data_IF_922805457530
#
_entry.id   IF_922805457530
#
_cell.length_a   1.000
_cell.length_b   1.000
_cell.length_c   1.000
_cell.angle_alpha   90.00
_cell.angle_beta   90.00
_cell.angle_gamma   90.00
#
_symmetry.space_group_name_H-M   'P 1'
#
loop_
_entity.id
_entity.type
_entity.pdbx_description
1 polymer ?
#
# COMPACT_ATOMS: atom_id res chain seq x y z
N UNK A 1 -1.49 10.01 -25.55
CA UNK A 1 -0.38 10.60 -24.27
C UNK A 1 -1.36 10.84 -22.89
N UNK A 2 -0.86 9.93 -22.14
CA UNK A 2 -1.44 9.81 -20.60
C UNK A 2 -0.44 10.14 -19.79
N UNK A 3 -0.97 11.41 -18.94
CA UNK A 3 -0.07 12.25 -18.08
C UNK A 3 -0.51 11.68 -16.67
N UNK A 4 0.61 11.56 -15.96
CA UNK A 4 0.82 11.33 -14.51
C UNK A 4 1.72 11.91 -13.63
N UNK A 5 1.04 11.90 -11.96
CA UNK A 5 1.79 11.97 -10.90
C UNK A 5 1.77 11.13 -10.13
N UNK A 6 3.46 11.30 -9.77
CA UNK A 6 3.97 10.24 -8.80
C UNK A 6 4.24 11.13 -7.23
N UNK A 7 3.58 10.72 -6.46
CA UNK A 7 3.87 11.10 -5.31
C UNK A 7 4.43 9.82 -4.58
N UNK A 8 5.78 10.13 -3.79
CA UNK A 8 6.68 8.92 -3.59
C UNK A 8 7.75 8.23 -4.60
N UNK A 9 7.78 9.07 -6.00
CA UNK A 9 8.71 8.47 -6.61
C UNK A 9 10.16 8.20 -6.19
N UNK A 10 10.62 8.48 -5.14
CA UNK A 10 11.68 7.77 -4.94
C UNK A 10 12.03 6.82 -3.97
N UNK A 11 10.84 6.05 -3.70
CA UNK A 11 10.24 4.67 -3.23
C UNK A 11 10.07 3.46 -4.14
N UNK A 12 10.04 2.34 -3.25
CA UNK A 12 9.68 1.20 -4.50
C UNK A 12 9.12 1.30 -5.19
N UNK A 13 8.15 1.53 -5.23
CA UNK A 13 6.86 2.19 -6.31
C UNK A 13 6.72 3.10 -6.87
N UNK A 14 7.20 4.16 -6.81
CA UNK A 14 7.84 5.03 -7.63
C UNK A 14 8.43 4.73 -8.33
N UNK A 15 9.86 3.79 -8.14
CA UNK A 15 11.16 3.77 -9.44
C UNK A 15 10.79 2.87 -10.26
N UNK A 16 9.54 1.61 -9.63
CA UNK A 16 8.84 1.24 -10.52
C UNK A 16 7.88 1.65 -11.45
N UNK A 17 7.36 2.31 -10.97
CA UNK A 17 6.58 3.06 -11.85
C UNK A 17 6.99 4.03 -12.71
N UNK A 18 8.14 4.51 -12.78
CA UNK A 18 9.30 5.39 -13.58
C UNK A 18 9.82 4.34 -14.68
N UNK A 19 10.03 3.04 -14.81
CA UNK A 19 10.61 2.30 -15.44
C UNK A 19 9.34 1.97 -15.68
N UNK A 20 8.07 1.44 -15.88
CA UNK A 20 7.04 1.47 -16.50
C UNK A 20 7.16 2.77 -17.40
N UNK A 21 7.24 4.09 -17.00
CA UNK A 21 7.18 4.98 -18.20
C UNK A 21 8.49 5.34 -19.09
N UNK A 22 9.49 4.73 -18.69
CA UNK A 22 10.76 4.62 -19.55
C UNK A 22 10.35 3.29 -21.07
N UNK A 23 9.52 2.48 -20.94
CA UNK A 23 9.13 1.15 -21.56
C UNK A 23 7.41 2.27 -22.59
N UNK A 24 7.36 2.84 -22.19
CA UNK A 24 5.81 3.63 -22.63
C UNK A 24 6.08 4.59 -23.25
N UNK A 25 6.30 4.50 -24.25
CA UNK A 25 6.14 6.52 -24.82
C UNK A 25 5.04 6.95 -24.74
N UNK A 26 3.40 6.54 -24.85
CA UNK A 26 2.59 7.38 -24.48
C UNK A 26 2.11 7.60 -22.42
N UNK A 27 3.26 7.29 -21.82
CA UNK A 27 3.13 8.20 -20.20
C UNK A 27 4.09 9.42 -20.49
N UNK A 28 3.82 10.46 -19.66
CA UNK A 28 4.52 11.77 -19.34
C UNK A 28 3.94 11.96 -17.87
N UNK A 29 5.55 12.06 -17.37
CA UNK A 29 5.17 12.56 -16.05
C UNK A 29 4.92 14.14 -16.02
N UNK A 30 4.05 14.52 -14.73
CA UNK A 30 4.12 15.73 -15.04
C UNK A 30 4.45 16.49 -13.19
N UNK A 31 4.30 15.40 -12.65
CA UNK A 31 4.70 15.79 -11.58
C UNK A 31 5.46 14.57 -10.35
N UNK A 32 6.25 15.08 -9.95
CA UNK A 32 7.16 13.85 -9.05
C UNK A 32 7.30 14.44 -7.13
N UNK A 33 7.08 13.48 -6.78
CA UNK A 33 7.18 14.06 -5.34
C UNK A 33 7.77 12.79 -4.39
N UNK A 34 8.57 13.46 -3.21
CA UNK A 34 9.55 12.93 -2.42
C UNK A 34 9.33 12.98 -0.75
N UNK A 35 9.65 12.60 -0.01
CA UNK A 35 10.06 12.53 1.65
C UNK A 35 10.93 13.54 1.24
N UNK A 36 12.44 13.08 1.61
CA UNK A 36 13.80 13.45 1.91
C UNK A 36 14.83 13.41 0.54
N UNK A 37 14.47 12.30 -0.11
CA UNK A 37 15.41 11.85 -1.15
C UNK A 37 15.49 12.72 -2.50
N UNK A 38 16.30 14.08 -2.16
CA UNK A 38 16.33 14.51 -2.79
C UNK A 38 17.25 14.46 -4.03
N UNK A 39 18.32 13.14 -3.98
CA UNK A 39 19.27 13.19 -4.83
C UNK A 39 18.97 12.29 -5.49
N UNK A 40 17.85 11.25 -5.59
CA UNK A 40 17.36 10.60 -6.67
C UNK A 40 16.40 11.12 -7.05
N UNK A 41 15.46 12.03 -6.38
CA UNK A 41 14.60 12.51 -6.83
C UNK A 41 15.18 14.44 -8.16
N UNK A 42 16.34 14.76 -7.89
CA UNK A 42 17.09 15.32 -9.38
C UNK A 42 17.31 14.51 -10.33
N UNK A 43 17.60 13.64 -10.00
CA UNK A 43 17.78 12.73 -11.34
C UNK A 43 16.93 12.05 -12.07
N UNK A 44 15.38 12.13 -11.46
CA UNK A 44 14.38 11.94 -11.89
C UNK A 44 13.75 12.86 -12.55
N UNK A 45 13.92 14.09 -12.06
CA UNK A 45 13.72 15.39 -12.36
C UNK A 45 14.09 15.82 -13.76
N UNK A 46 15.41 15.89 -13.53
CA UNK A 46 16.35 15.42 -15.19
C UNK A 46 16.07 15.09 -16.15
N UNK A 47 15.61 13.46 -15.97
CA UNK A 47 15.37 12.72 -16.92
C UNK A 47 14.07 12.95 -17.30
N UNK A 48 12.90 12.78 -16.32
CA UNK A 48 11.44 12.96 -17.11
C UNK A 48 11.32 14.31 -17.47
N UNK A 49 11.63 15.56 -16.61
CA UNK A 49 11.26 17.06 -17.34
C UNK A 49 9.98 17.36 -16.63
N UNK A 50 9.62 16.99 -15.77
CA UNK A 50 7.93 17.19 -15.08
C UNK A 50 7.59 18.70 -14.72
N UNK A 51 6.80 18.97 -14.81
CA UNK A 51 6.05 20.44 -14.77
C UNK A 51 6.61 21.04 -13.37
N UNK A 52 6.31 20.07 -12.06
CA UNK A 52 6.82 20.31 -11.07
C UNK A 52 7.84 19.02 -10.05
N UNK A 53 8.28 19.26 -9.30
CA UNK A 53 8.52 18.50 -8.08
C UNK A 53 8.31 19.04 -6.64
N UNK A 54 7.57 18.20 -5.69
CA UNK A 54 7.50 18.16 -4.74
C UNK A 54 8.51 17.60 -3.30
N UNK A 55 8.79 18.06 -2.61
CA UNK A 55 9.79 17.59 -1.34
C UNK A 55 8.91 18.23 -0.18
N UNK A 56 8.86 17.14 0.83
CA UNK A 56 8.10 17.35 2.07
C UNK A 56 8.89 17.62 3.30
N UNK A 57 10.18 17.44 3.02
CA UNK A 57 11.09 18.04 4.15
C UNK A 57 11.66 19.95 3.58
N UNK A 58 10.91 20.24 3.90
CA UNK A 58 11.10 22.09 3.67
C UNK A 58 12.45 22.65 3.49
N UNK A 59 12.92 21.81 4.16
CA UNK A 59 14.51 22.21 4.36
C UNK A 59 15.24 21.86 2.73
N UNK A 60 14.80 20.27 2.16
CA UNK A 60 15.59 19.68 1.36
C UNK A 60 14.61 20.52 -0.08
N UNK A 61 13.84 20.47 0.38
CA UNK A 61 12.84 21.45 -0.59
C UNK A 61 13.68 22.69 -1.18
N UNK A 62 14.07 23.50 -0.59
CA UNK A 62 15.38 24.52 -0.28
C UNK A 62 16.98 24.42 -1.40
N UNK A 63 17.32 23.07 -0.47
CA UNK A 63 18.30 22.82 -1.01
C UNK A 63 17.71 21.86 -2.70
N UNK A 64 16.71 21.26 -3.38
CA UNK A 64 16.30 20.92 -4.14
C UNK A 64 16.23 21.78 -5.33
N UNK A 65 15.78 23.07 -4.55
CA UNK A 65 15.61 24.38 -5.57
C UNK A 65 16.65 24.90 -6.10
N UNK A 66 17.87 24.97 -5.30
CA UNK A 66 19.36 25.56 -5.64
C UNK A 66 19.56 24.46 -7.24
N UNK A 67 19.64 23.35 -6.85
CA UNK A 67 20.21 22.16 -7.87
C UNK A 67 19.76 22.27 -8.89
N UNK A 68 18.40 22.49 -8.85
CA UNK A 68 17.43 22.48 -10.42
C UNK A 68 17.18 23.82 -10.98
N UNK A 69 17.96 25.33 -10.26
CA UNK A 69 18.23 26.40 -11.01
C UNK A 69 18.05 26.65 -12.12
N UNK A 70 18.78 25.51 -12.69
CA UNK A 70 19.45 25.39 -14.06
C UNK A 70 18.31 24.79 -14.86
N UNK A 71 16.96 24.72 -14.51
CA UNK A 71 15.62 24.10 -15.18
C UNK A 71 14.68 25.09 -14.93
N UNK A 72 13.08 24.47 -15.58
CA UNK A 72 12.10 25.37 -15.73
C UNK A 72 11.21 24.63 -14.70
N UNK A 73 12.27 23.72 -14.17
CA UNK A 73 11.08 22.90 -13.22
C UNK A 73 10.56 23.48 -11.51
N UNK A 74 9.62 23.68 -11.40
CA UNK A 74 9.16 24.09 -10.25
C UNK A 74 9.10 23.21 -9.47
N UNK A 75 9.76 24.08 -8.13
CA UNK A 75 10.00 23.21 -6.99
C UNK A 75 8.73 23.68 -5.60
N UNK A 76 8.09 22.77 -4.96
CA UNK A 76 7.39 22.76 -4.08
C UNK A 76 7.74 21.98 -2.89
N UNK A 77 7.18 22.78 -1.29
CA UNK A 77 7.76 22.34 -0.58
C UNK A 77 6.14 21.83 0.58
N UNK A 78 6.90 21.21 1.34
CA UNK A 78 5.74 20.74 2.52
C UNK A 78 4.51 19.79 1.78
N UNK A 79 3.46 19.71 2.53
CA UNK A 79 2.28 19.60 2.23
C UNK A 79 1.74 20.53 1.11
N UNK A 80 1.52 21.48 0.89
CA UNK A 80 1.35 22.31 -0.08
C UNK A 80 1.93 22.25 -1.01
N UNK A 81 3.05 21.51 -1.53
CA UNK A 81 3.66 20.91 -2.52
C UNK A 81 3.42 20.00 -2.98
N UNK A 82 2.77 18.77 -1.59
CA UNK A 82 2.53 17.45 -2.42
C UNK A 82 1.21 17.26 -2.96
N UNK A 83 0.25 18.25 -2.59
CA UNK A 83 -1.16 18.53 -3.14
C UNK A 83 -1.12 19.33 -4.08
N UNK A 84 -0.11 20.33 -4.76
CA UNK A 84 -0.15 21.20 -6.08
C UNK A 84 0.59 19.63 -7.02
N UNK A 85 1.67 18.81 -6.86
CA UNK A 85 1.59 18.15 -7.34
C UNK A 85 1.20 16.90 -7.62
N UNK A 86 0.28 16.25 -6.67
CA UNK A 86 -1.37 15.72 -6.74
C UNK A 86 -2.43 15.84 -7.53
N UNK A 87 -2.52 17.80 -7.74
CA UNK A 87 -3.31 18.62 -8.49
C UNK A 87 -3.06 19.10 -9.82
N UNK A 88 -1.88 18.42 -10.35
CA UNK A 88 -1.51 19.26 -11.54
C UNK A 88 -2.26 19.03 -12.66
N UNK A 89 -2.27 20.40 -13.02
CA UNK A 89 -3.99 20.39 -14.36
C UNK A 89 -3.55 19.31 -15.82
N UNK A 90 -2.57 19.00 -15.81
CA UNK A 90 -2.74 18.29 -17.08
C UNK A 90 -2.81 16.55 -16.79
N UNK A 91 -2.17 16.58 -15.26
CA UNK A 91 -2.24 15.30 -14.92
C UNK A 91 -3.46 14.57 -14.74
N UNK A 92 -4.02 13.20 -15.75
CA UNK A 92 -4.92 12.62 -15.59
C UNK A 92 -5.18 11.29 -14.40
N UNK A 93 -3.88 10.87 -14.28
CA UNK A 93 -4.37 9.38 -13.27
C UNK A 93 -2.80 10.23 -11.93
N UNK A 94 -3.10 9.97 -10.75
CA UNK A 94 -1.82 10.40 -9.56
C UNK A 94 -1.63 8.77 -9.04
N UNK A 95 -0.42 8.48 -9.26
CA UNK A 95 0.03 7.50 -8.93
C UNK A 95 0.17 7.78 -6.88
N UNK A 96 -0.47 7.45 -5.71
CA UNK A 96 0.00 7.83 -4.53
C UNK A 96 0.91 6.13 -4.03
N UNK A 97 2.06 6.82 -4.02
CA UNK A 97 3.04 5.58 -3.81
C UNK A 97 3.98 5.93 -2.41
N UNK A 98 3.58 7.10 -1.61
CA UNK A 98 3.71 7.37 -0.18
C UNK A 98 3.29 6.27 0.78
N UNK A 99 3.97 6.48 1.81
CA UNK A 99 3.88 5.36 2.77
C UNK A 99 3.32 6.44 3.86
N UNK A 100 2.44 5.37 4.72
CA UNK A 100 1.70 6.03 6.16
C UNK A 100 0.78 6.82 5.59
N UNK A 101 -0.02 7.65 6.70
CA UNK A 101 -1.23 8.33 6.88
C UNK A 101 -0.87 9.63 5.87
N UNK A 102 0.18 9.95 5.38
CA UNK A 102 0.34 11.27 4.78
C UNK A 102 0.24 11.33 3.42
N UNK A 103 -0.11 10.30 2.65
CA UNK A 103 -1.19 10.01 1.31
C UNK A 103 -2.58 10.12 1.68
N UNK A 104 -3.35 10.35 1.96
CA UNK A 104 -5.21 11.00 2.33
C UNK A 104 -4.82 12.17 2.06
N UNK A 105 -4.02 13.15 2.19
CA UNK A 105 -4.36 14.71 1.81
C UNK A 105 -4.31 14.80 0.71
N UNK A 106 -3.42 14.13 0.03
CA UNK A 106 -2.51 13.95 -1.58
C UNK A 106 -4.05 13.37 -2.22
N UNK A 107 -3.89 12.32 -1.98
CA UNK A 107 -5.40 11.39 -2.81
C UNK A 107 -6.68 12.27 -2.69
N UNK A 108 -7.04 12.87 -1.63
CA UNK A 108 -8.51 13.48 -1.64
C UNK A 108 -8.30 14.74 -2.20
N UNK A 109 -6.89 15.23 -2.39
CA UNK A 109 -6.75 16.77 -3.39
C UNK A 109 -6.99 16.56 -4.72
N UNK A 110 -6.40 15.24 -5.08
CA UNK A 110 -6.30 14.64 -6.25
C UNK A 110 -7.62 14.00 -6.81
N UNK A 111 -8.48 13.69 -5.95
CA UNK A 111 -9.67 13.15 -6.70
C UNK A 111 -10.52 14.44 -6.98
N UNK A 112 -10.66 15.33 -5.49
CA UNK A 112 -11.18 16.79 -6.01
C UNK A 112 -11.08 17.39 -7.36
N UNK A 113 -9.40 17.00 -7.71
CA UNK A 113 -9.54 17.60 -8.96
C UNK A 113 -9.70 16.96 -10.13
N UNK A 114 -10.82 15.51 -10.04
CA UNK A 114 -11.12 14.73 -11.19
C UNK A 114 -9.68 14.04 -11.25
N UNK A 115 -8.87 13.88 -11.05
CA UNK A 115 -7.92 12.64 -10.92
C UNK A 115 -8.18 11.21 -10.51
N UNK A 116 -8.19 10.17 -11.72
CA UNK A 116 -7.88 9.18 -11.09
C UNK A 116 -6.86 8.74 -10.31
N UNK A 117 -7.02 7.45 -9.62
CA UNK A 117 -5.90 7.35 -8.41
C UNK A 117 -5.39 5.73 -8.72
N UNK A 118 -4.35 5.72 -8.79
CA UNK A 118 -3.19 4.55 -8.98
C UNK A 118 -3.01 4.65 -7.49
N UNK A 119 -3.70 3.85 -6.80
CA UNK A 119 -3.43 3.55 -5.34
C UNK A 119 -2.58 2.42 -4.75
N UNK A 120 -1.25 2.72 -4.41
CA UNK A 120 -0.54 1.76 -3.51
C UNK A 120 -0.45 2.09 -2.63
N UNK A 121 -0.97 3.39 -1.63
CA UNK A 121 -0.81 3.49 -0.13
C UNK A 121 -1.95 3.00 0.38
N UNK A 122 -2.00 1.76 1.23
CA UNK A 122 -2.50 1.27 1.31
C UNK A 122 -3.30 1.79 2.64
N UNK A 123 -2.12 2.74 3.23
CA UNK A 123 -3.27 3.20 4.69
C UNK A 123 -4.29 4.02 4.34
N UNK A 124 -4.43 4.83 3.31
CA UNK A 124 -5.30 5.72 2.81
C UNK A 124 -6.93 4.92 2.85
N UNK A 125 -7.16 3.58 2.53
CA UNK A 125 -8.13 2.99 2.67
C UNK A 125 -8.43 2.34 4.02
N UNK A 126 -7.61 1.96 4.51
CA UNK A 126 -7.02 1.52 6.17
C UNK A 126 -8.29 2.31 6.97
N UNK A 127 -7.16 3.33 6.84
CA UNK A 127 -7.81 4.61 8.01
C UNK A 127 -8.87 5.30 7.61
N UNK A 128 -9.25 5.54 6.71
CA UNK A 128 -9.89 6.42 6.06
C UNK A 128 -10.70 6.00 4.98
N UNK A 129 -11.22 4.55 4.31
CA UNK A 129 -12.02 4.18 3.25
C UNK A 129 -13.24 4.49 3.12
N UNK A 130 -14.07 5.05 4.96
CA UNK A 130 -15.21 5.52 4.51
C UNK A 130 -15.42 6.90 4.29
N UNK A 131 -14.30 7.25 4.19
CA UNK A 131 -14.26 8.80 3.16
C UNK A 131 -13.97 8.71 1.80
N UNK A 132 -12.69 8.11 1.69
CA UNK A 132 -12.43 7.89 0.70
C UNK A 132 -13.42 7.32 -0.72
N UNK A 133 -14.04 5.85 -0.51
CA UNK A 133 -14.97 5.19 -0.89
C UNK A 133 -15.83 6.04 -1.60
N UNK A 134 -16.91 6.27 -0.98
CA UNK A 134 -18.19 7.34 -1.18
C UNK A 134 -17.55 8.72 -1.97
N UNK A 135 -16.24 9.10 -1.36
CA UNK A 135 -15.46 10.79 -2.13
C UNK A 135 -15.79 10.18 -3.79
N UNK A 136 -14.84 8.73 -3.87
CA UNK A 136 -14.64 8.48 -5.14
C UNK A 136 -15.68 8.21 -6.21
N UNK A 137 -17.07 7.68 -5.50
CA UNK A 137 -17.93 7.35 -5.94
C UNK A 137 -18.88 8.85 -6.70
N UNK A 138 -18.85 9.87 -5.63
CA UNK A 138 -19.54 11.08 -5.91
C UNK A 138 -18.99 11.80 -6.76
N UNK A 139 -17.30 11.97 -6.98
CA UNK A 139 -16.90 13.08 -7.94
C UNK A 139 -16.69 11.88 -9.27
N UNK A 140 -17.05 10.76 -9.11
CA UNK A 140 -16.64 9.64 -10.31
C UNK A 140 -15.52 9.74 -10.85
N UNK A 141 -14.49 9.60 -10.22
CA UNK A 141 -13.30 8.97 -10.12
C UNK A 141 -13.12 8.14 -10.09
N UNK A 142 -12.14 7.25 -10.60
CA UNK A 142 -11.71 5.67 -10.60
C UNK A 142 -10.49 5.48 -9.46
N UNK A 143 -10.68 4.59 -9.00
CA UNK A 143 -9.47 4.15 -7.90
C UNK A 143 -9.15 2.25 -8.27
N UNK A 144 -7.07 2.28 -8.81
CA UNK A 144 -7.05 1.78 -9.71
C UNK A 144 -6.23 1.05 -8.29
N UNK A 145 -6.34 -0.20 -7.48
CA UNK A 145 -5.42 -1.14 -6.99
C UNK A 145 -3.80 -1.23 -7.81
N UNK A 146 -2.52 -0.82 -6.90
CA UNK A 146 -1.33 -0.95 -7.43
C UNK A 146 -1.28 -2.17 -6.10
N UNK A 147 -1.17 -2.62 -5.32
CA UNK A 147 -0.74 -3.69 -4.33
C UNK A 147 -1.11 -4.66 -5.26
N UNK A 148 -0.25 -5.38 -4.91
CA UNK A 148 -0.80 -6.80 -5.89
C UNK A 148 -1.76 -8.08 -5.56
N UNK A 149 -2.52 -7.99 -4.04
CA UNK A 149 -3.33 -9.21 -4.16
C UNK A 149 -4.88 -8.48 -4.73
N UNK A 150 -4.81 -6.91 -4.74
CA UNK A 150 -5.75 -6.13 -4.68
C UNK A 150 -6.38 -6.20 -6.61
N UNK A 151 -4.79 -5.68 -6.97
CA UNK A 151 -4.77 -6.26 -8.48
C UNK A 151 -4.99 -7.11 -9.13
N UNK A 152 -4.83 -7.91 -8.30
CA UNK A 152 -5.01 -9.55 -8.81
C UNK A 152 -6.70 -9.73 -8.73
N UNK A 153 -7.10 -9.32 -7.43
CA UNK A 153 -8.77 -9.83 -6.41
C UNK A 153 -9.14 -8.89 -8.33
N UNK A 154 -8.68 -7.70 -8.72
CA UNK A 154 -9.21 -6.75 -9.38
C UNK A 154 -9.24 -7.25 -11.09
N UNK A 155 -8.25 -7.38 -11.42
CA UNK A 155 -8.34 -8.09 -12.72
C UNK A 155 -9.70 -9.95 -12.96
N UNK A 156 -9.29 -10.77 -11.73
CA UNK A 156 -10.25 -11.77 -11.47
C UNK A 156 -11.51 -11.53 -11.76
N UNK A 157 -12.38 -9.80 -11.15
CA UNK A 157 -13.82 -9.46 -11.15
C UNK A 157 -13.54 -8.93 -12.73
N UNK A 158 -12.99 -8.91 -13.61
CA UNK A 158 -13.05 -8.83 -14.88
C UNK A 158 -14.14 -9.92 -15.93
N UNK A 159 -13.92 -11.10 -15.07
CA UNK A 159 -14.52 -12.40 -15.50
C UNK A 159 -15.74 -13.16 -15.50
N UNK A 160 -16.58 -11.86 -14.58
CA UNK A 160 -17.72 -12.19 -14.26
C UNK A 160 -18.97 -10.56 -13.92
N UNK A 161 -19.99 -11.24 -13.28
CA UNK A 161 -20.87 -9.81 -12.61
C UNK A 161 -20.31 -10.04 -11.29
N UNK A 162 -20.05 -8.56 -10.52
CA UNK A 162 -20.38 -8.42 -9.13
C UNK A 162 -21.27 -8.88 -8.57
N UNK A 163 -22.20 -8.91 -8.54
CA UNK A 163 -23.92 -9.50 -8.27
C UNK A 163 -23.35 -11.17 -7.90
N UNK A 164 -22.79 -11.59 -8.28
CA UNK A 164 -22.40 -12.73 -9.07
C UNK A 164 -20.99 -13.55 -7.68
N UNK A 165 -20.64 -12.41 -7.27
CA UNK A 165 -19.59 -13.07 -6.05
C UNK A 165 -19.77 -13.57 -4.98
N UNK A 166 -19.04 -14.06 -4.47
CA UNK A 166 -19.28 -15.55 -3.35
C UNK A 166 -18.59 -14.69 -2.31
N UNK A 167 -17.00 -14.66 -2.30
CA UNK A 167 -16.13 -14.28 -1.60
C UNK A 167 -14.71 -14.16 -2.50
N UNK A 168 -13.42 -13.46 -1.18
CA UNK A 168 -12.45 -12.82 -1.77
C UNK A 168 -11.24 -14.16 -1.16
N UNK A 169 -10.48 -14.52 -1.65
CA UNK A 169 -9.36 -14.97 -1.32
C UNK A 169 -8.24 -14.68 -1.70
N UNK A 170 -7.56 -13.81 -0.49
CA UNK A 170 -6.29 -13.45 -0.53
C UNK A 170 -5.22 -14.30 -0.01
N UNK A 171 -4.24 -13.78 -1.21
CA UNK A 171 -3.19 -14.56 -0.74
C UNK A 171 -2.04 -13.82 0.35
N UNK A 172 -0.90 -15.09 1.18
CA UNK A 172 0.06 -14.41 1.65
C UNK A 172 1.56 -15.47 1.45
N UNK A 173 2.68 -15.00 1.44
CA UNK A 173 3.16 -15.73 1.29
C UNK A 173 4.11 -16.06 2.58
N UNK A 174 2.88 -16.25 3.52
CA UNK A 174 3.54 -16.31 5.51
C UNK A 174 4.94 -15.16 5.35
N UNK A 175 5.40 -14.70 5.33
CA UNK A 175 6.48 -13.88 5.59
C UNK A 175 7.76 -15.07 6.01
N UNK A 176 8.71 -14.79 6.41
CA UNK A 176 9.72 -15.45 7.22
C UNK A 176 9.47 -16.47 8.34
N UNK A 177 8.76 -15.68 9.28
CA UNK A 177 7.93 -16.89 10.37
C UNK A 177 6.90 -17.75 10.27
N UNK A 178 6.30 -18.05 9.56
CA UNK A 178 5.04 -18.48 8.81
C UNK A 178 5.30 -20.40 9.65
N UNK A 179 6.24 -20.33 10.22
CA UNK A 179 6.83 -22.03 10.24
C UNK A 179 7.52 -21.72 11.63
N UNK A 180 7.46 -21.00 12.00
CA UNK A 180 8.36 -20.64 13.77
C UNK A 180 6.59 -20.89 14.51
N UNK A 181 7.68 -21.30 16.13
CA UNK A 181 6.85 -21.56 16.88
C UNK A 181 6.65 -19.97 17.91
N UNK A 182 6.18 -19.58 18.90
CA UNK A 182 5.93 -18.53 19.77
C UNK A 182 7.58 -18.27 20.39
N UNK A 183 8.31 -19.52 21.06
CA UNK A 183 9.02 -19.89 21.27
C UNK A 183 10.32 -19.30 20.57
N UNK A 184 10.49 -19.81 19.76
CA UNK A 184 11.64 -19.31 18.72
C UNK A 184 11.25 -17.77 18.40
N UNK A 185 10.26 -16.85 18.34
CA UNK A 185 9.91 -15.89 17.92
C UNK A 185 10.67 -14.72 19.13
N UNK A 186 10.81 -15.39 20.36
CA UNK A 186 11.18 -14.57 21.50
C UNK A 186 13.06 -13.97 21.20
N UNK A 187 13.63 -15.01 19.51
CA UNK A 187 15.26 -14.64 19.91
C UNK A 187 14.79 -14.03 18.52
N UNK A 188 14.16 -13.72 17.61
CA UNK A 188 14.47 -13.57 16.58
C UNK A 188 14.76 -11.77 16.33
N UNK A 189 15.56 -11.18 15.59
CA UNK A 189 16.39 -10.32 15.15
C UNK A 189 15.64 -9.83 13.89
N UNK A 190 16.14 -8.35 14.21
CA UNK A 190 15.66 -7.26 12.89
C UNK A 190 16.03 -8.31 11.74
N UNK A 191 17.17 -8.69 11.49
CA UNK A 191 17.73 -9.36 10.51
C UNK A 191 17.33 -10.43 10.24
N UNK A 192 16.71 -10.97 10.67
CA UNK A 192 16.00 -12.66 11.19
C UNK A 192 14.66 -12.03 10.02
N UNK A 193 14.16 -10.83 10.75
CA UNK A 193 12.68 -10.35 10.45
C UNK A 193 12.71 -9.45 8.98
N UNK A 194 13.76 -8.77 8.43
CA UNK A 194 13.87 -8.38 7.38
C UNK A 194 14.11 -9.18 6.02
N UNK A 195 14.79 -10.42 6.30
CA UNK A 195 15.29 -11.80 5.35
C UNK A 195 13.97 -12.61 5.03
N UNK A 196 12.72 -11.39 3.46
CA UNK A 196 11.75 -12.32 2.97
C UNK A 196 11.98 -12.99 2.18
N UNK A 197 11.67 -14.26 1.92
CA UNK A 197 11.73 -15.70 1.36
C UNK A 197 11.48 -15.07 -0.57
N UNK A 198 10.89 -14.40 -0.63
CA UNK A 198 10.21 -13.97 -2.27
C UNK A 198 10.19 -12.20 -2.87
N UNK A 199 10.14 -11.73 -1.87
CA UNK A 199 10.40 -10.01 -2.29
C UNK A 199 11.01 -9.47 -1.93
N UNK A 200 11.51 -8.54 -2.18
CA UNK A 200 12.50 -7.37 -1.81
C UNK A 200 11.72 -5.79 -1.56
N UNK A 201 11.49 -5.54 -0.24
CA UNK A 201 10.62 -4.55 -0.13
C UNK A 201 11.29 -3.50 0.78
N UNK A 202 10.59 -2.74 0.71
CA UNK A 202 10.73 -1.91 1.82
C UNK A 202 10.44 -2.46 3.40
N UNK A 203 11.55 -1.67 4.56
CA UNK A 203 12.06 -2.53 5.58
C UNK A 203 10.54 -2.35 6.21
N UNK A 204 9.85 -1.40 6.24
CA UNK A 204 8.45 -1.48 7.15
C UNK A 204 7.82 -2.37 6.57
N UNK A 205 6.99 -2.69 5.24
CA UNK A 205 6.12 -3.72 4.75
C UNK A 205 7.07 -5.25 4.81
N UNK A 206 8.05 -5.13 5.28
CA UNK A 206 9.13 -6.27 5.42
C UNK A 206 8.69 -7.35 6.75
N UNK A 207 8.25 -6.01 7.97
CA UNK A 207 8.24 -6.38 8.98
C UNK A 207 6.66 -6.57 9.26
N UNK A 208 5.60 -6.12 8.55
CA UNK A 208 4.41 -5.71 8.51
C UNK A 208 4.17 -7.19 7.90
N UNK A 209 4.86 -8.07 6.77
CA UNK A 209 4.89 -9.52 6.41
C UNK A 209 5.13 -10.41 7.33
N UNK A 210 6.05 -10.83 8.03
CA UNK A 210 6.78 -10.99 9.26
C UNK A 210 5.55 -11.30 10.39
N UNK A 211 5.15 -10.31 10.48
CA UNK A 211 4.06 -10.19 11.54
C UNK A 211 2.43 -10.93 11.03
N UNK A 212 2.45 -11.01 10.39
CA UNK A 212 0.86 -10.91 9.15
C UNK A 212 0.22 -9.50 9.24
N UNK A 213 0.83 -8.39 9.72
CA UNK A 213 -0.23 -6.72 9.98
C UNK A 213 -0.38 -6.50 8.35
N UNK A 214 0.73 -6.64 7.78
CA UNK A 214 0.60 -6.72 6.51
C UNK A 214 -0.77 -7.49 5.55
N UNK A 215 -1.23 -8.80 5.71
CA UNK A 215 -1.92 -9.18 5.37
C UNK A 215 -3.77 -8.42 5.86
N UNK A 216 -3.40 -8.57 7.05
CA UNK A 216 -4.14 -7.73 8.03
C UNK A 216 -4.57 -6.36 7.07
N UNK A 217 -4.06 -5.59 7.23
CA UNK A 217 -3.84 -4.02 6.13
C UNK A 217 -4.71 -4.38 4.82
N UNK A 218 -4.38 -5.41 4.05
CA UNK A 218 -4.87 -6.08 3.47
C UNK A 218 -6.44 -5.97 3.22
N UNK A 219 -6.88 -6.99 3.92
CA UNK A 219 -8.20 -7.41 4.28
C UNK A 219 -8.93 -6.39 4.46
N UNK A 220 -8.83 -5.34 5.56
CA UNK A 220 -9.64 -4.07 5.44
C UNK A 220 -9.31 -3.10 3.94
N UNK A 221 -8.41 -2.86 3.50
CA UNK A 221 -8.35 -2.60 1.84
C UNK A 221 -8.91 -2.78 0.96
N UNK A 222 -9.40 -4.51 0.74
CA UNK A 222 -10.01 -5.32 0.40
C UNK A 222 -11.70 -4.97 0.21
N UNK A 223 -11.80 -4.63 1.71
CA UNK A 223 -13.30 -4.60 2.41
C UNK A 223 -13.87 -3.65 1.73
N UNK A 224 -12.94 -2.50 1.72
CA UNK A 224 -13.12 -0.89 0.69
C UNK A 224 -13.26 -0.98 -0.30
N UNK A 225 -12.09 -1.69 -1.05
CA UNK A 225 -12.15 -1.41 -2.86
C UNK A 225 -13.32 -2.34 -3.19
N UNK A 226 -13.48 -3.33 -2.52
CA UNK A 226 -14.69 -4.20 -3.40
C UNK A 226 -15.99 -4.76 -2.69
N UNK A 227 -16.34 -3.53 -1.49
CA UNK A 227 -17.75 -3.41 -1.18
C UNK A 227 -18.05 -4.85 -0.76
N UNK A 228 -17.07 -5.85 0.50
CA UNK A 228 -17.09 -6.95 0.52
C UNK A 228 -17.16 -7.07 1.91
N UNK A 229 -18.06 -7.76 2.84
CA UNK A 229 -17.59 -7.79 4.16
C UNK A 229 -16.69 -9.20 4.76
N UNK A 230 -16.25 -8.21 5.91
CA UNK A 230 -14.71 -9.35 6.38
C UNK A 230 -15.16 -10.70 6.01
N UNK A 231 -16.72 -11.07 6.54
CA UNK A 231 -16.60 -12.96 6.86
C UNK A 231 -16.85 -13.71 5.05
N UNK A 232 -17.05 -12.94 4.27
CA UNK A 232 -16.49 -13.08 2.82
C UNK A 232 -14.97 -12.77 2.30
N UNK A 233 -14.20 -12.18 3.41
CA UNK A 233 -12.89 -12.18 3.21
C UNK A 233 -11.96 -13.55 3.34
N UNK A 234 -11.05 -14.44 2.66
CA UNK A 234 -10.54 -15.32 3.34
C UNK A 234 -9.09 -14.84 3.06
N UNK A 235 -8.20 -15.52 3.96
CA UNK A 235 -6.46 -15.66 3.51
C UNK A 235 -6.36 -16.95 3.71
N UNK A 236 -5.95 -17.14 2.73
CA UNK A 236 -4.41 -18.23 2.35
C UNK A 236 -2.92 -17.97 2.00
N UNK A 237 -2.48 -19.04 2.94
CA UNK A 237 -0.79 -18.58 2.46
C UNK A 237 -0.57 -19.67 1.48
N UNK A 238 -0.01 -18.70 0.37
CA UNK A 238 0.81 -19.34 -0.88
C UNK A 238 2.44 -19.14 -0.91
N UNK A 239 3.33 -20.26 -0.63
CA UNK A 239 4.42 -19.75 0.17
C UNK A 239 5.38 -19.15 -1.38
N UNK A 240 5.05 -19.28 -2.16
CA UNK A 240 5.77 -19.08 -3.71
C UNK A 240 5.49 -17.71 -3.99
N UNK A 241 4.49 -17.34 -3.60
CA UNK A 241 3.67 -16.11 -4.17
C UNK A 241 3.35 -15.95 -5.69
N UNK A 242 2.96 -17.15 -5.98
CA UNK A 242 2.56 -17.26 -7.67
C UNK A 242 1.59 -16.64 -8.07
N UNK A 243 0.52 -17.57 -6.68
CA UNK A 243 -1.15 -16.82 -7.22
C UNK A 243 -1.16 -15.49 -5.91
N UNK A 244 -1.58 -14.53 -7.16
CA UNK A 244 -1.92 -13.48 -6.30
C UNK A 244 -2.86 -12.73 -5.35
N UNK A 245 -3.45 -13.18 -5.93
CA UNK A 245 -4.94 -13.51 -5.11
C UNK A 245 -6.05 -14.08 -5.76
N UNK A 246 -7.49 -14.89 -5.18
CA UNK A 246 -8.21 -15.25 -6.05
C UNK A 246 -9.70 -14.32 -5.48
N UNK A 247 -10.88 -14.72 -6.39
CA UNK A 247 -12.46 -14.65 -6.15
C UNK A 247 -12.97 -16.12 -6.41
N UNK A 248 -13.65 -16.20 -5.11
CA UNK A 248 -15.07 -16.83 -5.83
C UNK A 248 -16.33 -16.65 -6.04
N UNK A 249 -16.83 -17.27 -7.33
CA UNK A 249 -18.03 -16.69 -7.74
C UNK A 249 -19.32 -17.94 -6.78
N UNK A 250 -20.78 -17.62 -6.89
CA UNK A 250 -21.67 -18.20 -6.16
C UNK A 250 -21.53 -20.01 -6.55
N UNK A 251 -21.91 -20.32 -7.89
CA UNK A 251 -21.56 -21.17 -8.15
C UNK A 251 -20.16 -21.99 -7.90
N UNK A 252 -19.24 -21.76 -6.62
CA UNK A 252 -18.31 -22.27 -6.41
C UNK A 252 -16.99 -22.42 -7.21
N UNK A 253 -17.04 -21.98 -8.42
CA UNK A 253 -15.87 -21.69 -9.66
C UNK A 253 -15.13 -20.32 -8.95
N UNK A 254 -13.56 -20.91 -8.97
CA UNK A 254 -12.60 -19.85 -8.48
C UNK A 254 -12.19 -19.42 -10.00
N UNK A 255 -11.35 -18.12 -9.60
CA UNK A 255 -10.84 -17.77 -10.89
C UNK A 255 -9.58 -16.77 -9.56
N UNK A 256 -8.21 -16.70 -10.45
CA UNK A 256 -7.06 -16.62 -10.06
C UNK A 256 -5.72 -16.04 -10.87
N UNK A 257 -5.89 -14.88 -10.20
CA UNK A 257 -4.22 -14.39 -11.14
C UNK A 257 -3.10 -14.94 -10.72
N UNK A 258 -2.43 -14.73 -11.99
CA UNK A 258 -1.03 -15.91 -11.85
C UNK A 258 0.20 -14.82 -12.61
N UNK A 259 1.28 -14.84 -11.81
CA UNK A 259 2.52 -13.86 -12.14
C UNK A 259 3.66 -14.17 -11.30
N UNK A 260 4.74 -13.54 -12.09
CA UNK A 260 5.67 -13.48 -11.08
C UNK A 260 5.81 -12.36 -9.82
N UNK A 261 6.49 -12.77 -9.08
CA UNK A 261 6.42 -11.31 -7.88
C UNK A 261 6.97 -10.08 -8.55
N UNK A 262 6.47 -9.19 -9.33
CA UNK A 262 7.15 -8.17 -9.43
C UNK A 262 5.83 -6.89 -9.59
N UNK A 263 6.35 -6.08 -8.87
CA UNK A 263 5.17 -4.63 -9.12
C UNK A 263 5.11 -4.35 -9.99
N UNK A 264 5.85 -4.21 -11.48
CA UNK A 264 5.65 -3.53 -12.50
C UNK A 264 4.50 -3.95 -13.27
N UNK A 265 4.03 -5.08 -12.82
CA UNK A 265 2.70 -5.85 -13.14
C UNK A 265 1.65 -5.10 -13.00
N UNK A 266 0.99 -5.27 -11.39
CA UNK A 266 0.09 -4.51 -11.05
C UNK A 266 0.03 -2.95 -11.35
N UNK A 267 1.52 -1.82 -11.14
CA UNK A 267 1.86 -0.90 -11.74
C UNK A 267 0.83 -0.66 -13.26
N UNK A 268 1.60 -1.87 -14.14
CA UNK A 268 1.56 -0.93 -15.21
C UNK A 268 -0.04 -1.65 -16.03
N UNK A 269 -0.77 -2.31 -14.81
CA UNK A 269 -2.26 -2.93 -14.97
C UNK A 269 -3.30 -1.88 -14.59
N UNK A 270 -2.71 -1.07 -13.71
CA UNK A 270 -3.66 0.26 -12.73
C UNK A 270 -3.03 1.13 -14.01
N UNK A 271 -2.32 2.25 -14.87
CA UNK A 271 -2.13 2.66 -15.27
C UNK A 271 -2.24 2.91 -16.80
N UNK A 272 -3.05 1.54 -16.98
CA UNK A 272 -3.14 0.76 -18.57
C UNK A 272 -4.19 0.36 -18.77
N UNK A 273 -5.25 0.12 -17.82
CA UNK A 273 -6.59 -0.41 -17.17
C UNK A 273 -7.57 -0.22 -18.62
N UNK A 274 -8.15 -0.78 -19.17
CA UNK A 274 -8.20 -2.28 -18.99
C UNK A 274 -7.55 -3.37 -19.78
N UNK A 275 -6.09 -2.36 -20.55
CA UNK A 275 -5.21 -3.27 -21.33
C UNK A 275 -4.07 -4.17 -20.62
N UNK A 276 -4.03 -4.89 -21.06
CA UNK A 276 -2.15 -6.03 -21.12
C UNK A 276 -1.68 -5.22 -21.75
N UNK A 277 -0.73 -4.70 -21.43
CA UNK A 277 0.56 -4.32 -22.30
C UNK A 277 1.59 -5.40 -22.00
N UNK A 278 2.55 -5.20 -23.12
CA UNK A 278 3.75 -5.97 -23.13
C UNK A 278 4.93 -5.27 -22.14
N UNK A 279 5.67 -6.26 -21.07
CA UNK A 279 5.81 -6.18 -20.01
C UNK A 279 7.52 -6.90 -20.18
N UNK A 280 8.42 -6.54 -20.13
CA UNK A 280 9.56 -6.88 -19.83
C UNK A 280 9.96 -7.68 -18.11
N UNK A 281 11.07 -9.13 -18.81
CA UNK A 281 10.73 -9.51 -17.44
C UNK A 281 10.28 -10.95 -17.50
N UNK A 282 10.71 -11.99 -16.83
CA UNK A 282 10.42 -12.88 -16.38
C UNK A 282 8.86 -13.71 -16.56
N UNK A 283 8.93 -14.89 -17.29
CA UNK A 283 7.04 -15.06 -17.76
C UNK A 283 7.08 -16.46 -16.61
N UNK A 284 5.68 -16.82 -16.07
CA UNK A 284 5.52 -18.22 -15.44
C UNK A 284 6.20 -19.41 -16.36
N UNK A 285 6.46 -20.05 -15.96
CA UNK A 285 7.18 -21.39 -16.70
C UNK A 285 6.55 -22.24 -16.03
N UNK A 286 5.16 -23.13 -16.06
CA UNK A 286 4.65 -23.92 -15.20
C UNK A 286 5.34 -25.30 -15.30
N UNK A 287 5.89 -25.97 -16.25
CA UNK A 287 7.06 -26.85 -16.27
C UNK A 287 8.06 -26.75 -15.19
N UNK A 288 8.52 -25.63 -15.16
CA UNK A 288 9.63 -25.56 -13.79
C UNK A 288 8.84 -25.14 -12.30
N UNK A 289 7.60 -24.56 -12.18
CA UNK A 289 7.05 -24.75 -11.08
C UNK A 289 6.72 -26.12 -10.64
N UNK A 290 6.54 -26.95 -11.48
CA UNK A 290 6.01 -28.36 -11.06
C UNK A 290 4.43 -28.24 -9.94
N UNK A 291 4.46 -27.49 -8.83
CA UNK A 291 3.13 -27.74 -8.22
C UNK A 291 2.82 -26.59 -6.97
N UNK A 292 1.81 -25.88 -6.69
CA UNK A 292 1.28 -24.90 -6.06
C UNK A 292 0.39 -25.57 -5.22
N UNK A 293 1.28 -24.89 -3.68
CA UNK A 293 0.55 -25.65 -2.36
C UNK A 293 0.23 -23.89 -1.94
N UNK A 294 -0.84 -24.79 -1.03
CA UNK A 294 -1.32 -23.66 0.00
C UNK A 294 -1.51 -24.37 1.86
N UNK A 295 -1.03 -23.44 2.27
CA UNK A 295 -0.78 -23.59 4.02
C UNK A 295 -2.24 -22.61 4.97
N UNK A 296 -2.51 -22.78 6.04
CA UNK A 296 -3.65 -22.11 6.53
C UNK A 296 -2.43 -21.09 7.38
N UNK A 297 -2.98 -19.69 7.54
CA UNK A 297 -2.11 -18.71 8.38
C UNK A 297 -1.85 -19.42 9.71
N UNK A 298 -0.84 -18.78 10.17
CA UNK A 298 -0.60 -18.97 11.66
C UNK A 298 -1.19 -18.78 12.80
N UNK A 299 -2.25 -17.91 13.04
CA UNK A 299 -2.37 -16.87 13.39
C UNK A 299 -2.80 -17.02 14.90
N UNK A 300 -1.96 -18.09 15.39
CA UNK A 300 -2.01 -18.38 16.97
C UNK A 300 -0.95 -18.11 17.34
N UNK A 301 0.30 -17.64 16.42
CA UNK A 301 1.90 -17.18 16.54
C UNK A 301 1.75 -15.77 16.19
N UNK A 302 0.97 -15.43 14.88
CA UNK A 302 1.03 -13.93 14.16
C UNK A 302 0.23 -13.95 14.39
N UNK A 303 0.22 -12.83 15.56
CA UNK A 303 -1.21 -12.20 15.82
C UNK A 303 -1.63 -10.98 14.98
N UNK A 304 -0.93 -10.42 13.84
CA UNK A 304 -1.32 -9.21 13.18
C UNK A 304 -2.95 -9.37 11.96
N UNK A 305 -3.12 -10.27 11.74
CA UNK A 305 -3.99 -11.00 10.94
C UNK A 305 -5.39 -10.90 11.81
N UNK A 306 -5.56 -11.50 12.70
CA UNK A 306 -7.01 -11.49 13.88
C UNK A 306 -6.77 -10.18 14.15
N UNK A 307 -5.88 -9.16 14.58
CA UNK A 307 -5.98 -8.11 15.21
C UNK A 307 -6.85 -7.02 14.24
N UNK A 308 -6.06 -7.17 13.21
CA UNK A 308 -7.19 -6.44 11.39
C UNK A 308 -8.35 -6.85 11.61
N UNK A 309 -8.42 -8.36 11.84
CA UNK A 309 -10.31 -8.28 11.54
C UNK A 309 -10.96 -8.11 12.86
N UNK A 310 -10.40 -7.89 13.82
CA UNK A 310 -10.53 -7.28 14.99
C UNK A 310 -11.09 -6.30 14.54
N UNK A 311 -9.39 -5.11 14.74
CA UNK A 311 -10.38 -3.99 14.10
C UNK A 311 -10.79 -3.21 13.08
N UNK A 312 -10.81 -4.02 11.82
CA UNK A 312 -11.99 -3.63 11.14
C UNK A 312 -13.28 -4.07 11.19
N UNK A 313 -13.75 -5.10 12.20
CA UNK A 313 -15.53 -5.36 12.52
C UNK A 313 -15.58 -4.15 13.73
N UNK A 314 -14.44 -3.90 14.12
CA UNK A 314 -14.88 -2.64 15.30
C UNK A 314 -15.58 -1.17 14.52
N UNK A 315 -14.55 -1.49 13.38
CA UNK A 315 -14.58 0.13 12.48
C UNK A 315 -14.05 1.45 13.17
N UNK A 316 -14.87 2.63 12.55
CA UNK A 316 -14.66 3.64 12.93
C UNK A 316 -13.05 4.34 12.73
N UNK A 317 -12.52 4.57 13.68
CA UNK A 317 -11.55 4.93 13.97
C UNK A 317 -10.37 3.78 14.43
N UNK A 318 -10.99 2.30 15.13
CA UNK A 318 -10.20 1.28 15.31
C UNK A 318 -9.05 0.80 13.93
N UNK A 319 -9.24 1.03 12.83
CA UNK A 319 -8.38 0.64 11.73
C UNK A 319 -7.12 1.76 11.89
N UNK A 320 -7.14 2.51 12.46
CA UNK A 320 -6.48 4.26 12.15
C UNK A 320 -5.48 3.74 13.26
N UNK A 321 -6.16 3.40 14.71
CA UNK A 321 -5.41 2.64 16.01
C UNK A 321 -4.59 1.66 15.67
N UNK A 322 -5.39 0.76 14.82
CA UNK A 322 -3.88 -0.44 14.43
C UNK A 322 -2.94 -0.01 13.55
N UNK A 323 -3.11 0.61 12.57
CA UNK A 323 -2.15 1.16 11.84
C UNK A 323 -1.00 1.95 12.43
N UNK A 324 -1.38 2.91 12.87
CA UNK A 324 -0.20 3.87 13.67
C UNK A 324 0.35 3.29 14.95
N UNK A 325 -0.28 2.44 15.61
CA UNK A 325 0.16 1.65 16.88
C UNK A 325 0.76 0.49 15.88
N UNK A 326 0.73 -0.38 14.50
CA UNK A 326 2.00 -0.80 13.95
C UNK A 326 3.43 -0.71 13.61
N UNK A 327 2.75 1.00 12.66
CA UNK A 327 4.01 1.84 12.57
C UNK A 327 4.54 2.54 13.39
N UNK A 328 4.08 2.77 14.70
CA UNK A 328 5.39 3.11 15.96
C UNK A 328 6.19 1.78 16.18
N UNK A 329 5.13 0.92 16.33
CA UNK A 329 6.04 -0.58 17.05
C UNK A 329 6.96 -0.99 16.10
N UNK A 330 6.60 -1.45 14.71
CA UNK A 330 7.85 -1.54 13.70
C UNK A 330 9.20 -0.58 13.71
N UNK A 331 8.79 1.05 14.20
CA UNK A 331 9.85 1.66 14.34
C UNK A 331 11.08 1.55 14.92
N UNK A 332 10.27 1.03 16.76
CA UNK A 332 10.89 0.77 17.87
C UNK A 332 11.51 -0.69 17.15
N UNK A 333 11.10 -1.88 16.82
CA UNK A 333 11.57 -2.48 16.62
C UNK A 333 13.21 -2.51 15.46
N UNK A 334 12.52 -1.62 14.54
CA UNK A 334 13.88 -1.69 13.86
C UNK A 334 15.17 -0.96 14.30
N UNK A 335 14.47 -0.08 15.38
CA UNK A 335 15.39 0.92 15.82
C UNK A 335 15.97 0.01 16.95
N UNK A 336 15.90 -1.64 16.88
CA UNK A 336 16.06 -2.32 18.38
C UNK A 336 16.26 -1.41 19.75
N UNK A 337 14.76 -1.35 19.80
CA UNK A 337 13.81 -0.53 21.24
C UNK A 337 13.07 -1.60 21.86
N UNK A 338 12.41 -2.42 21.11
CA UNK A 338 11.93 -3.33 21.65
C UNK A 338 11.69 -4.96 20.88
N UNK A 339 11.80 -5.98 21.16
CA UNK A 339 11.43 -7.55 20.74
C UNK A 339 10.17 -7.41 19.89
N UNK A 340 10.82 -8.45 18.59
CA UNK A 340 9.40 -8.75 18.07
C UNK A 340 7.94 -8.78 18.30
N UNK A 341 8.17 -9.37 19.47
CA UNK A 341 6.69 -9.88 20.00
C UNK A 341 6.12 -8.86 20.62
N UNK A 342 6.80 -7.46 21.54
CA UNK A 342 6.39 -6.58 21.94
C UNK A 342 5.76 -5.45 20.48
N UNK A 343 5.70 -5.99 19.61
CA UNK A 343 4.52 -5.22 18.11
C UNK A 343 3.60 -5.52 18.73
N UNK A 344 2.93 -7.12 19.00
CA UNK A 344 1.45 -7.09 19.03
C UNK A 344 1.06 -7.03 20.44
N UNK A 345 1.76 -6.57 21.88
CA UNK A 345 1.80 -6.05 23.08
C UNK A 345 1.51 -4.91 22.41
N UNK A 346 2.32 -3.66 22.02
CA UNK A 346 1.86 -2.39 21.58
C UNK A 346 0.50 -2.02 20.84
N UNK A 347 0.36 -3.43 19.65
CA UNK A 347 -0.65 -3.08 18.87
C UNK A 347 -2.22 -3.51 19.99
N UNK A 348 -2.38 -4.52 20.48
CA UNK A 348 -3.28 -5.25 21.28
C UNK A 348 -3.56 -4.27 22.89
N UNK A 349 -2.56 -3.25 23.09
CA UNK A 349 -2.56 -2.79 24.45
C UNK A 349 -3.28 -1.36 24.03
N UNK A 350 -2.62 -0.77 22.65
CA UNK A 350 -3.50 0.91 22.23
C UNK A 350 -4.56 0.36 21.66
N UNK A 351 -5.00 -0.84 20.98
CA UNK A 351 -6.55 -1.01 20.94
C UNK A 351 -7.37 -0.78 21.86
N UNK A 352 -7.23 -1.52 23.21
CA UNK A 352 -8.21 -1.71 24.33
C UNK A 352 -7.91 -0.15 25.07
N UNK A 353 -7.03 0.48 24.95
CA UNK A 353 -7.18 1.71 25.59
C UNK A 353 -7.98 3.05 24.76
N UNK A 354 -8.05 2.57 23.43
CA UNK A 354 -8.46 3.50 22.84
C UNK A 354 -10.16 3.69 22.72
N UNK A 355 -10.60 5.01 22.71
CA UNK A 355 -12.38 5.58 22.76
C UNK A 355 -12.69 5.20 21.21
N UNK A 356 -13.56 4.07 20.52
CA UNK A 356 -13.67 4.27 19.28
C UNK A 356 -14.68 5.33 18.63
N UNK A 357 -14.26 6.24 17.76
CA UNK A 357 -14.64 7.19 17.15
C UNK A 357 -15.85 6.65 15.90
N UNK A 358 -16.92 6.49 15.78
CA UNK A 358 -17.54 5.49 14.56
C UNK A 358 -17.26 5.94 13.51
N UNK A 359 -17.66 7.55 13.16
CA UNK A 359 -17.38 8.00 12.00
C UNK A 359 -16.59 9.46 11.94
N UNK A 360 -15.19 9.06 12.20
CA UNK A 360 -14.48 9.97 12.02
C UNK A 360 -14.32 10.72 10.74
N UNK A 361 -14.23 12.40 11.28
CA UNK A 361 -13.83 13.10 10.20
C UNK A 361 -12.24 12.66 9.76
N UNK A 362 -11.91 13.25 8.92
CA UNK A 362 -10.31 13.28 8.30
C UNK A 362 -9.53 14.16 9.49
N UNK A 363 -9.96 15.24 10.18
CA UNK A 363 -9.25 15.84 11.24
C UNK A 363 -9.25 14.68 12.55
N UNK A 364 -10.45 14.28 12.89
CA UNK A 364 -10.04 13.01 13.63
C UNK A 364 -9.63 11.81 13.33
N UNK A 365 -9.20 11.13 12.01
CA UNK A 365 -8.22 10.46 11.89
C UNK A 365 -6.82 10.47 11.63
N UNK A 366 -6.31 11.58 11.48
CA UNK A 366 -5.19 12.13 11.68
C UNK A 366 -4.75 12.62 13.10
N UNK A 367 -6.06 13.13 14.24
CA UNK A 367 -6.19 13.57 15.71
C UNK A 367 -5.77 12.12 16.66
N UNK A 368 -6.41 10.72 16.02
CA UNK A 368 -6.28 9.51 16.32
C UNK A 368 -4.97 8.97 16.22
N UNK A 369 -4.41 9.09 15.15
CA UNK A 369 -2.96 8.57 14.98
C UNK A 369 -1.86 9.54 15.89
N UNK A 370 -2.28 10.62 15.64
CA UNK A 370 -1.26 11.79 16.92
C UNK A 370 -1.49 10.80 17.88
N UNK A 371 -2.32 10.73 18.89
CA UNK A 371 -3.13 10.28 19.99
C UNK A 371 -2.02 8.55 20.39
N UNK A 372 -2.24 8.28 19.44
CA UNK A 372 -1.71 6.76 19.22
C UNK A 372 -0.06 6.84 19.93
N UNK A 373 0.61 7.90 18.63
CA UNK A 373 1.77 7.69 18.99
C UNK A 373 2.05 8.74 20.13
N UNK A 374 1.87 9.78 20.69
CA UNK A 374 1.49 9.91 22.25
C UNK A 374 1.62 9.18 23.68
N UNK A 375 0.18 8.15 23.00
CA UNK A 375 0.19 7.07 24.19
C UNK A 375 1.51 6.14 24.08
N UNK A 376 1.86 5.76 22.93
CA UNK A 376 2.65 4.79 23.20
C UNK A 376 4.44 5.47 23.89
N UNK A 377 4.55 6.75 23.54
CA UNK A 377 5.35 7.33 23.97
C UNK A 377 5.43 7.62 25.38
N UNK A 378 4.76 7.94 25.94
CA UNK A 378 3.92 8.04 27.69
C UNK A 378 4.51 6.57 28.30
N UNK A 379 4.89 5.22 27.25
CA UNK A 379 4.83 4.13 28.33
C UNK A 379 6.25 3.82 28.42
#
# INVERSE_FOLDING_TARGET
>A
MKYISIIGSTGSIGTQTLDIVRSNKDLKVTALAAGTSIDLLEKQAREFQPVIVAVYNEQKAEELKLRLADTNIKVCAGMDGLLEAATQEQCSVVVTAIVGMIGIRPTIAAMKAGKDIALANKETLVTAGHIIMPLAEELGVSIYPVDSEHSAIFQCLQSGKRDDLDSLIITASGGPFRKKTTEELKHVTVEDALNHPNWSMGRKITIDSATLVNKGLEVIEAKWLFGVDFDNIHVVVQPKSVIHSMIQFKDGSVIAQLGTPDMKLPIQYALFYPQHRNLAGERLDFAKLKEITFEEPPVDVLKGLPYAYKAGRIGGSMPTVLNAANEKAVALFLGRKIQFLDIYDIIEDTMNAHKVIKNPTLEEVLETEQWVYEHIESR
#
